data_IF_211336779467
#
_entry.id   IF_211336779467
#
_cell.length_a   1.000
_cell.length_b   1.000
_cell.length_c   1.000
_cell.angle_alpha   90.00
_cell.angle_beta   90.00
_cell.angle_gamma   90.00
#
_symmetry.space_group_name_H-M   'P 1'
#
loop_
_entity.id
_entity.type
_entity.pdbx_description
1 polymer ?
#
# COMPACT_ATOMS: atom_id res chain seq x y z
N UNK A 1 -8.55 17.79 -33.19
CA UNK A 1 -8.60 16.64 -33.72
C UNK A 1 -6.87 16.16 -33.04
N UNK A 2 -7.59 15.00 -31.71
CA UNK A 2 -6.83 14.14 -31.39
C UNK A 2 -6.98 12.74 -31.68
N UNK A 3 -6.29 11.91 -31.82
CA UNK A 3 -6.24 10.40 -31.93
C UNK A 3 -5.95 9.73 -30.95
N UNK A 4 -6.58 8.77 -30.37
CA UNK A 4 -6.26 8.22 -28.86
C UNK A 4 -6.06 7.27 -29.47
N UNK A 5 -5.02 6.23 -29.57
CA UNK A 5 -4.95 4.81 -29.94
C UNK A 5 -5.72 3.82 -29.73
N UNK A 6 -6.52 2.68 -29.52
CA UNK A 6 -7.23 1.63 -29.39
C UNK A 6 -6.45 0.57 -28.80
N UNK A 7 -6.05 0.87 -27.22
CA UNK A 7 -5.71 -0.54 -26.94
C UNK A 7 -6.98 -1.24 -26.23
N UNK A 8 -7.01 -2.53 -25.85
CA UNK A 8 -8.01 -2.88 -25.31
C UNK A 8 -8.32 -3.03 -24.13
N UNK A 9 -8.56 -2.22 -23.11
CA UNK A 9 -8.80 -2.66 -21.87
C UNK A 9 -10.37 -2.16 -21.45
N UNK A 10 -10.86 -3.62 -20.55
CA UNK A 10 -11.70 -4.12 -20.24
C UNK A 10 -12.35 -2.34 -19.55
N UNK A 11 -13.69 -2.19 -19.88
CA UNK A 11 -14.53 -1.53 -19.29
C UNK A 11 -14.78 -1.09 -17.34
N UNK A 12 -13.70 -0.50 -16.92
CA UNK A 12 -13.62 -0.34 -16.10
C UNK A 12 -14.42 1.20 -15.57
N UNK A 13 -15.44 1.20 -14.45
CA UNK A 13 -16.58 1.37 -14.03
C UNK A 13 -16.31 3.33 -14.42
N UNK A 14 -16.57 4.18 -15.09
CA UNK A 14 -16.93 4.99 -14.84
C UNK A 14 -16.50 6.04 -13.92
N UNK A 15 -17.09 5.71 -12.38
CA UNK A 15 -17.32 6.24 -10.97
C UNK A 15 -15.96 6.09 -10.26
N UNK A 16 -15.58 4.43 -10.64
CA UNK A 16 -13.82 4.32 -10.25
C UNK A 16 -12.50 5.03 -10.38
N UNK A 17 -12.51 5.14 -11.70
CA UNK A 17 -11.67 6.47 -12.68
C UNK A 17 -11.61 7.74 -12.06
N UNK A 18 -12.84 8.25 -11.02
CA UNK A 18 -13.03 9.61 -11.12
C UNK A 18 -12.56 9.85 -9.68
N UNK A 19 -12.44 8.62 -8.71
CA UNK A 19 -12.20 8.62 -7.48
C UNK A 19 -10.42 8.50 -7.15
N UNK A 20 -10.08 7.80 -8.17
CA UNK A 20 -8.70 7.66 -8.21
C UNK A 20 -8.13 9.29 -8.51
N UNK A 21 -8.46 9.78 -9.78
CA UNK A 21 -8.17 10.99 -9.57
C UNK A 21 -8.03 12.06 -8.79
N UNK A 22 -9.03 12.13 -7.79
CA UNK A 22 -9.13 12.87 -6.31
C UNK A 22 -7.75 12.67 -5.42
N UNK A 23 -7.50 11.18 -5.59
CA UNK A 23 -6.47 10.67 -4.79
C UNK A 23 -5.11 11.05 -5.22
N UNK A 24 -5.32 11.16 -6.31
CA UNK A 24 -3.78 11.53 -7.22
C UNK A 24 -3.64 13.25 -7.14
N UNK A 25 -4.60 13.96 -7.05
CA UNK A 25 -4.75 15.09 -6.77
C UNK A 25 -4.09 15.74 -5.89
N UNK A 26 -4.89 15.15 -4.38
CA UNK A 26 -4.43 15.05 -3.03
C UNK A 26 -3.10 15.09 -3.00
N UNK A 27 -2.63 13.75 -3.48
CA UNK A 27 -0.96 13.13 -3.06
C UNK A 27 -0.09 14.69 -4.00
N UNK A 28 -0.24 14.95 -5.11
CA UNK A 28 0.21 16.16 -5.82
C UNK A 28 0.32 17.18 -4.59
N UNK A 29 -0.77 18.02 -4.14
CA UNK A 29 -1.07 18.86 -3.06
C UNK A 29 0.05 19.02 -1.87
N UNK A 30 0.18 17.54 -1.24
CA UNK A 30 1.07 17.43 -0.37
C UNK A 30 2.33 17.11 -0.99
N UNK A 31 2.46 16.92 -1.99
CA UNK A 31 4.11 16.70 -2.35
C UNK A 31 4.50 18.31 -2.88
N UNK A 32 3.56 18.72 -3.72
CA UNK A 32 4.09 20.39 -3.52
C UNK A 32 4.21 20.99 -2.11
N UNK A 33 3.80 20.78 -1.09
CA UNK A 33 3.95 21.47 0.30
C UNK A 33 5.39 20.78 0.35
N UNK A 34 6.12 20.05 0.11
CA UNK A 34 8.15 19.01 0.40
C UNK A 34 7.21 17.69 1.57
N UNK A 35 6.05 17.26 1.71
CA UNK A 35 6.00 15.98 2.35
C UNK A 35 7.00 14.80 1.82
N UNK A 36 7.52 14.03 2.74
CA UNK A 36 8.91 13.34 2.55
C UNK A 36 8.45 11.87 1.81
N UNK A 37 7.27 11.97 2.34
CA UNK A 37 6.03 10.30 1.96
C UNK A 37 5.08 10.22 2.79
N UNK A 38 4.25 9.45 2.48
CA UNK A 38 2.95 8.59 2.69
C UNK A 38 2.40 7.18 3.51
N UNK A 39 1.68 7.95 4.81
CA UNK A 39 1.26 6.51 5.25
C UNK A 39 0.10 6.11 4.67
N UNK A 40 -0.68 4.99 4.00
CA UNK A 40 -1.99 4.49 3.73
C UNK A 40 -2.39 3.87 4.03
N UNK A 41 -3.62 4.16 5.05
CA UNK A 41 -4.42 3.94 6.23
C UNK A 41 -5.58 3.26 5.55
N UNK A 42 -6.09 1.73 5.73
CA UNK A 42 -7.13 1.18 5.06
C UNK A 42 -7.04 0.60 3.93
N UNK A 43 -5.83 0.58 3.19
CA UNK A 43 -5.74 0.01 1.74
C UNK A 43 -6.76 -1.34 1.57
N UNK A 44 -7.45 -1.79 2.32
CA UNK A 44 -8.25 -2.85 2.48
C UNK A 44 -9.85 -2.39 1.65
N UNK A 45 -9.90 -1.01 1.94
CA UNK A 45 -11.04 -0.59 1.64
C UNK A 45 -10.77 0.00 -0.09
N UNK A 46 -9.93 0.36 -0.60
CA UNK A 46 -9.20 0.40 -1.75
C UNK A 46 -10.40 -0.53 -3.01
N UNK A 47 -10.37 -1.60 -2.54
CA UNK A 47 -11.31 -2.14 -3.80
C UNK A 47 -11.83 -3.56 -2.74
N UNK A 48 -12.77 -4.01 -3.14
CA UNK A 48 -14.09 -4.86 -2.83
C UNK A 48 -13.87 -6.11 -3.63
N UNK A 49 -14.13 -7.43 -3.43
CA UNK A 49 -14.91 -8.25 -4.06
C UNK A 49 -16.28 -8.12 -4.65
N UNK A 50 -16.68 -8.65 -5.63
CA UNK A 50 -17.96 -8.17 -6.35
C UNK A 50 -19.04 -8.07 -5.56
N UNK A 51 -19.18 -9.17 -4.64
CA UNK A 51 -20.35 -8.88 -3.36
C UNK A 51 -19.86 -7.99 -2.02
N UNK A 52 -18.85 -7.21 -1.91
CA UNK A 52 -18.52 -6.37 -1.08
C UNK A 52 -17.94 -7.01 0.27
N UNK A 53 -18.13 -8.00 0.45
CA UNK A 53 -17.85 -8.85 1.34
C UNK A 53 -16.20 -9.10 2.14
N UNK A 54 -15.14 -9.09 1.10
CA UNK A 54 -13.85 -9.43 1.35
C UNK A 54 -13.07 -8.36 0.75
N UNK A 55 -12.08 -8.08 1.33
CA UNK A 55 -11.14 -7.15 0.21
C UNK A 55 -10.41 -7.90 -1.04
N UNK A 56 -10.60 -6.69 -2.06
CA UNK A 56 -9.90 -7.65 -3.72
C UNK A 56 -8.33 -7.25 -3.59
N UNK A 57 -7.63 -8.35 -2.81
CA UNK A 57 -6.08 -7.95 -2.78
C UNK A 57 -5.39 -7.80 -4.33
N UNK A 58 -5.84 -8.38 -5.33
CA UNK A 58 -5.43 -7.77 -6.41
C UNK A 58 -5.94 -7.25 -6.92
N UNK A 59 -6.65 -6.45 -7.16
CA UNK A 59 -7.45 -5.04 -7.48
C UNK A 59 -6.37 -3.89 -6.62
N UNK A 60 -6.69 -4.00 -5.06
CA UNK A 60 -5.58 -3.31 -4.29
C UNK A 60 -4.36 -3.15 -4.88
N UNK A 61 -3.55 -4.40 -5.33
CA UNK A 61 -2.30 -3.91 -5.80
C UNK A 61 -2.25 -3.23 -6.87
N UNK A 62 -2.84 -3.36 -7.81
CA UNK A 62 -3.00 -2.64 -8.97
C UNK A 62 -3.11 -0.98 -8.77
N UNK A 63 -3.99 -0.56 -7.71
CA UNK A 63 -4.17 0.54 -7.30
C UNK A 63 -3.41 0.91 -6.77
N UNK A 64 -2.40 0.56 -6.01
CA UNK A 64 -1.12 0.49 -5.28
C UNK A 64 -0.35 1.07 -6.49
N UNK A 65 -0.21 -0.08 -7.45
CA UNK A 65 0.92 -0.01 -8.56
C UNK A 65 0.22 1.30 -9.02
N UNK A 66 -0.53 1.97 -9.70
CA UNK A 66 -1.34 3.24 -9.93
C UNK A 66 -0.92 4.78 -9.35
N UNK A 67 -0.78 4.62 -7.61
CA UNK A 67 -0.59 5.28 -6.43
C UNK A 67 1.07 5.90 -7.07
N UNK A 68 2.05 4.71 -6.84
CA UNK A 68 3.11 4.43 -7.25
C UNK A 68 3.79 5.14 -8.16
N UNK A 69 2.71 4.89 -9.77
CA UNK A 69 3.42 5.87 -10.65
C UNK A 69 3.06 6.55 -10.97
N UNK A 70 2.06 7.49 -10.37
CA UNK A 70 1.61 8.89 -10.16
C UNK A 70 2.50 9.89 -9.33
N UNK A 71 3.08 9.00 -8.19
CA UNK A 71 3.57 9.56 -7.79
C UNK A 71 5.41 9.95 -8.31
N UNK A 72 5.48 8.57 -8.81
CA UNK A 72 7.21 8.98 -9.32
C UNK A 72 7.19 9.63 -10.69
N UNK A 73 5.79 9.73 -11.43
CA UNK A 73 5.58 10.54 -12.53
C UNK A 73 6.03 12.11 -12.25
N UNK A 74 4.87 12.43 -11.02
CA UNK A 74 4.59 13.98 -10.50
C UNK A 74 6.30 14.47 -9.87
N UNK A 75 7.22 13.42 -8.86
CA UNK A 75 8.18 13.55 -8.71
C UNK A 75 9.69 13.97 -9.65
N UNK A 76 9.23 13.39 -10.48
CA UNK A 76 10.32 13.52 -11.77
C UNK A 76 9.67 14.88 -12.71
N UNK A 77 9.02 14.99 -12.64
CA UNK A 77 8.63 16.08 -13.30
C UNK A 77 7.99 17.73 -12.83
N UNK A 78 8.00 17.50 -11.55
CA UNK A 78 8.48 18.75 -11.00
C UNK A 78 9.33 19.78 -10.72
N UNK A 79 9.29 20.81 -10.91
CA UNK A 79 10.54 21.82 -10.61
C UNK A 79 10.78 22.38 -9.26
N UNK A 80 9.91 21.73 -8.00
CA UNK A 80 9.93 21.93 -6.99
C UNK A 80 10.79 21.16 -6.23
N UNK A 81 10.03 19.64 -6.42
CA UNK A 81 10.95 18.16 -5.85
C UNK A 81 11.14 17.44 -6.33
N UNK A 82 12.03 17.90 -7.78
CA UNK A 82 12.74 17.50 -8.42
C UNK A 82 13.43 16.07 -7.93
N UNK A 83 13.69 14.74 -8.48
CA UNK A 83 14.44 13.75 -8.08
C UNK A 83 14.19 13.42 -6.09
N UNK A 84 13.25 14.23 -5.64
CA UNK A 84 13.19 13.06 -4.62
C UNK A 84 12.28 12.10 -4.29
N UNK A 85 13.06 11.01 -3.67
CA UNK A 85 11.80 10.01 -3.50
C UNK A 85 11.37 9.99 -2.44
N UNK A 86 9.66 10.01 -2.92
CA UNK A 86 8.92 9.57 -1.80
C UNK A 86 8.61 8.42 -1.27
N UNK A 87 8.55 8.13 0.00
CA UNK A 87 8.18 7.23 0.58
C UNK A 87 6.84 6.65 0.27
N UNK A 88 6.34 5.64 0.37
CA UNK A 88 5.14 5.17 0.63
C UNK A 88 4.78 4.17 1.46
N UNK A 89 4.17 3.52 2.57
CA UNK A 89 4.25 2.87 3.60
C UNK A 89 3.17 2.51 3.86
N UNK A 90 2.32 1.26 4.15
CA UNK A 90 1.13 1.10 4.87
C UNK A 90 1.11 0.30 5.77
N UNK A 91 -0.28 -0.02 6.48
CA UNK A 91 -0.52 -1.00 7.63
C UNK A 91 -1.30 -2.54 7.60
N UNK A 92 -1.10 -3.18 7.33
CA UNK A 92 -1.87 -4.42 7.71
C UNK A 92 -1.20 -5.63 8.41
N UNK A 93 -2.54 -5.42 9.51
CA UNK A 93 -2.74 -6.86 10.15
C UNK A 93 -2.93 -7.89 9.32
N UNK A 94 -2.00 -8.95 10.36
CA UNK A 94 -2.45 -10.55 9.92
C UNK A 94 -1.83 -10.83 8.17
N UNK A 95 -0.89 -9.97 7.60
CA UNK A 95 -0.36 -10.57 6.69
C UNK A 95 0.76 -10.68 7.22
N UNK A 96 0.46 -12.33 6.12
CA UNK A 96 1.81 -12.89 5.38
C UNK A 96 2.97 -12.48 5.30
N UNK A 97 3.88 -12.84 5.39
CA UNK A 97 5.32 -12.45 4.38
C UNK A 97 4.94 -12.29 2.86
N UNK A 98 4.31 -13.13 2.58
CA UNK A 98 3.94 -13.45 0.91
C UNK A 98 2.82 -12.47 0.74
N UNK A 99 2.12 -11.80 1.14
CA UNK A 99 1.33 -10.83 1.49
C UNK A 99 1.59 -9.50 1.33
N UNK A 100 2.89 -9.45 2.47
CA UNK A 100 3.58 -7.79 2.46
C UNK A 100 4.34 -8.04 0.94
N UNK A 101 5.21 -9.33 0.51
CA UNK A 101 6.03 -9.52 -0.64
C UNK A 101 5.13 -8.52 -1.87
N UNK A 102 3.57 -8.97 -2.23
CA UNK A 102 3.15 -9.00 -3.18
C UNK A 102 2.87 -7.42 -2.78
N UNK A 103 2.61 -6.31 -1.67
CA UNK A 103 1.88 -5.20 -1.64
C UNK A 103 3.53 -4.43 -1.35
N UNK A 104 4.70 -4.98 -1.36
CA UNK A 104 5.92 -3.93 -1.86
C UNK A 104 6.33 -4.16 -3.25
N UNK A 105 6.03 -4.99 -4.47
CA UNK A 105 6.39 -5.48 -5.16
C UNK A 105 4.84 -4.41 -6.10
N UNK A 106 3.88 -3.87 -5.98
CA UNK A 106 2.63 -3.46 -5.92
C UNK A 106 3.48 -1.77 -6.01
N UNK A 107 4.49 -1.32 -4.82
CA UNK A 107 5.06 -0.04 -4.97
C UNK A 107 4.90 0.15 -3.75
N UNK A 108 4.36 -0.37 -2.71
CA UNK A 108 5.09 0.37 -1.32
C UNK A 108 6.52 0.21 -0.85
N UNK A 109 7.23 1.19 -0.25
CA UNK A 109 8.49 0.75 0.02
C UNK A 109 8.79 -0.01 1.46
N UNK A 110 7.52 -0.33 1.97
CA UNK A 110 7.40 -1.07 3.22
C UNK A 110 6.00 -1.33 3.71
N UNK A 111 5.29 -2.34 4.24
CA UNK A 111 4.47 -2.64 4.84
C UNK A 111 4.49 -3.00 6.66
N UNK A 112 4.19 -2.23 7.32
CA UNK A 112 4.04 -1.79 8.67
C UNK A 112 3.58 -3.07 9.59
N UNK A 113 4.28 -4.19 9.93
CA UNK A 113 3.59 -5.23 10.69
C UNK A 113 3.59 -5.04 12.33
N UNK A 114 1.86 -5.12 12.78
CA UNK A 114 2.30 -4.46 14.65
C UNK A 114 1.97 -6.24 14.67
N UNK A 115 2.14 -7.05 14.61
CA UNK A 115 2.60 -8.28 14.86
C UNK A 115 3.36 -8.48 16.39
N UNK A 116 4.55 -7.84 16.30
CA UNK A 116 5.22 -7.15 17.47
C UNK A 116 4.56 -6.87 18.54
N UNK A 117 3.74 -5.95 18.39
CA UNK A 117 2.72 -5.25 19.49
C UNK A 117 2.06 -6.02 20.10
N UNK A 118 1.47 -7.26 19.69
CA UNK A 118 1.11 -8.41 20.44
C UNK A 118 1.39 -9.13 21.03
N UNK A 119 2.85 -9.42 21.08
CA UNK A 119 3.71 -10.19 21.79
C UNK A 119 3.54 -9.74 23.26
N UNK A 120 3.14 -10.94 24.10
CA UNK A 120 3.46 -10.75 25.73
C UNK A 120 3.88 -12.26 25.58
N UNK A 121 3.48 -12.52 27.19
CA UNK A 121 4.27 -13.79 27.79
C UNK A 121 3.16 -14.23 28.01
N UNK A 122 3.05 -16.04 27.24
CA UNK A 122 1.79 -16.98 26.97
C UNK A 122 0.85 -16.57 26.20
N UNK A 123 1.13 -15.58 24.98
CA UNK A 123 0.32 -15.29 24.53
C UNK A 123 -0.14 -16.87 23.24
N UNK A 124 -1.07 -16.25 22.15
CA UNK A 124 -0.84 -17.37 21.17
C UNK A 124 -0.22 -17.41 20.20
N UNK A 125 1.01 -16.44 20.27
CA UNK A 125 1.84 -16.17 19.21
C UNK A 125 3.23 -16.58 19.84
N UNK A 126 3.29 -16.29 21.04
CA UNK A 126 4.41 -17.36 22.11
C UNK A 126 3.64 -18.39 22.48
N UNK A 127 3.92 -19.63 22.06
CA UNK A 127 3.43 -20.63 22.37
C UNK A 127 3.70 -21.01 23.99
N UNK A 128 2.68 -21.24 24.52
CA UNK A 128 2.55 -21.58 25.95
C UNK A 128 3.59 -22.39 26.68
N UNK A 129 4.19 -23.10 25.92
CA UNK A 129 5.83 -24.27 26.40
C UNK A 129 6.93 -23.22 26.27
N UNK A 130 7.31 -22.33 25.72
CA UNK A 130 8.28 -22.62 25.41
C UNK A 130 9.04 -20.87 25.33
N UNK A 131 10.03 -20.42 26.78
CA UNK A 131 10.79 -19.12 26.50
C UNK A 131 10.33 -18.08 26.94
N UNK A 132 11.20 -17.28 27.01
CA UNK A 132 11.17 -15.57 27.48
C UNK A 132 10.44 -15.08 26.18
N UNK A 133 10.16 -13.65 26.09
CA UNK A 133 9.71 -13.11 25.28
C UNK A 133 10.34 -12.83 24.15
N UNK A 134 11.67 -12.61 24.54
CA UNK A 134 13.02 -12.54 23.41
C UNK A 134 13.24 -13.92 22.96
N UNK A 135 13.00 -14.97 23.44
CA UNK A 135 12.86 -15.95 22.01
C UNK A 135 11.87 -15.84 21.22
N UNK A 136 10.91 -15.87 21.49
CA UNK A 136 9.44 -15.76 20.94
C UNK A 136 9.99 -14.35 20.03
N UNK A 137 10.70 -13.57 20.26
CA UNK A 137 10.87 -12.01 19.36
C UNK A 137 11.44 -12.83 18.10
N UNK A 138 12.45 -13.35 18.31
CA UNK A 138 13.52 -14.06 17.47
C UNK A 138 13.04 -14.74 16.72
N UNK A 139 12.34 -16.02 16.78
CA UNK A 139 10.86 -16.60 15.74
C UNK A 139 10.59 -15.96 15.25
N UNK A 140 9.97 -14.80 15.27
CA UNK A 140 8.87 -13.87 14.47
C UNK A 140 9.99 -12.90 13.53
N UNK A 141 11.18 -12.49 13.99
CA UNK A 141 12.27 -11.59 13.18
C UNK A 141 12.91 -12.40 12.08
N UNK A 142 12.92 -14.08 12.27
CA UNK A 142 14.51 -14.19 11.71
C UNK A 142 13.56 -15.07 10.38
#
# INVERSE_FOLDING_TARGET
MFIVPVGNSPPSRPLENMYIFSIFNVLSSWIDRGVDGFHLTGIEYLARTPDGSEPDWSAISDIISDIRNHVDSYTNESSIVASKKIAIFASREEAKEKDKKQLTKSGLDTVINYELTKVQKNSEICHKNEGTVATCVHEILS
#
